data_IF_006528170153
#
_entry.id   IF_006528170153
#
_cell.length_a   1.000
_cell.length_b   1.000
_cell.length_c   1.000
_cell.angle_alpha   90.00
_cell.angle_beta   90.00
_cell.angle_gamma   90.00
#
_symmetry.space_group_name_H-M   'P 1'
#
loop_
_entity.id
_entity.type
_entity.pdbx_description
1 polymer ?
#
# COMPACT_ATOMS: atom_id res chain seq x y z
N UNK A 1 14.02 17.58 7.72
CA UNK A 1 13.04 16.82 7.71
C UNK A 1 13.04 15.76 9.51
N UNK A 2 12.45 15.60 9.80
CA UNK A 2 12.58 15.29 11.06
C UNK A 2 10.98 13.86 11.36
N UNK A 3 11.53 12.75 11.93
CA UNK A 3 10.53 11.54 12.48
C UNK A 3 11.14 11.22 13.80
N UNK A 4 9.89 11.61 14.35
CA UNK A 4 9.86 10.92 16.09
C UNK A 4 9.05 9.42 16.30
N UNK A 5 9.64 8.72 16.93
CA UNK A 5 8.44 7.38 16.92
C UNK A 5 7.69 7.96 18.44
N UNK A 6 6.50 7.87 18.66
CA UNK A 6 5.71 8.22 19.63
C UNK A 6 5.38 7.01 20.16
N UNK A 7 4.46 5.96 19.48
CA UNK A 7 3.84 4.71 19.76
C UNK A 7 4.32 3.01 18.90
N UNK A 8 4.69 2.41 18.95
CA UNK A 8 4.74 0.89 18.71
C UNK A 8 4.00 -0.24 19.52
N UNK A 9 3.40 -1.12 19.03
CA UNK A 9 2.49 -1.83 19.36
C UNK A 9 2.28 -3.11 18.56
N UNK A 10 2.92 -4.31 18.79
CA UNK A 10 2.97 -5.75 18.21
C UNK A 10 1.20 -6.36 18.67
N UNK A 11 0.72 -6.87 17.30
CA UNK A 11 -0.48 -7.09 16.98
C UNK A 11 0.12 -8.77 16.93
N UNK A 12 -0.11 -9.90 18.03
CA UNK A 12 0.21 -11.00 17.60
C UNK A 12 -0.73 -11.99 17.08
N UNK A 13 -2.15 -11.04 17.18
CA UNK A 13 -3.34 -11.88 16.76
C UNK A 13 -3.73 -11.52 15.20
N UNK A 14 -2.78 -10.80 14.50
CA UNK A 14 -2.56 -10.33 13.10
C UNK A 14 -1.93 -10.59 12.15
N UNK A 15 -2.33 -11.69 11.42
CA UNK A 15 -0.99 -11.77 10.69
C UNK A 15 -0.87 -10.64 9.61
N UNK A 16 1.09 -10.96 9.06
CA UNK A 16 1.01 -9.75 7.65
C UNK A 16 0.77 -8.48 7.34
N UNK A 17 0.35 -7.89 8.36
CA UNK A 17 -0.14 -6.19 8.02
C UNK A 17 0.62 -5.82 6.80
N UNK A 18 -0.29 -5.84 5.26
CA UNK A 18 0.80 -5.44 4.57
C UNK A 18 0.03 -3.94 3.47
N UNK A 19 -1.43 -3.58 3.78
CA UNK A 19 -1.69 -2.24 4.35
C UNK A 19 -2.48 -1.54 5.26
N UNK A 20 -2.33 0.04 5.67
CA UNK A 20 -3.36 0.75 6.41
C UNK A 20 -4.04 1.96 6.28
N UNK A 21 -5.17 2.03 6.48
CA UNK A 21 -6.08 3.23 6.09
C UNK A 21 -6.33 4.03 7.21
N UNK A 22 -6.16 5.64 7.53
CA UNK A 22 -7.50 5.95 8.18
C UNK A 22 -8.74 6.77 7.86
N UNK A 23 -9.40 7.12 8.40
CA UNK A 23 -10.68 7.29 7.98
C UNK A 23 -12.01 7.11 9.18
N UNK A 24 -12.61 8.50 8.99
CA UNK A 24 -13.21 8.68 10.52
C UNK A 24 -12.89 8.44 12.06
N UNK A 25 -11.67 8.63 12.52
CA UNK A 25 -11.28 8.14 13.48
C UNK A 25 -10.43 6.81 13.90
N UNK A 26 -10.68 6.06 12.72
CA UNK A 26 -10.32 4.69 12.42
C UNK A 26 -9.30 4.20 11.80
N UNK A 27 -8.34 3.22 12.15
CA UNK A 27 -7.57 2.80 11.16
C UNK A 27 -7.78 1.51 10.77
N UNK A 28 -7.94 1.11 9.33
CA UNK A 28 -8.46 0.07 9.05
C UNK A 28 -7.02 -0.73 8.35
N UNK A 29 -7.06 -2.40 8.87
CA UNK A 29 -5.91 -2.85 8.26
C UNK A 29 -6.38 -3.97 7.36
N UNK A 30 -5.45 -3.93 6.53
CA UNK A 30 -5.34 -5.51 5.77
C UNK A 30 -3.77 -6.30 5.85
N UNK A 31 -3.89 -7.66 5.77
CA UNK A 31 -2.45 -8.16 5.79
C UNK A 31 -2.82 -8.96 4.46
N UNK A 32 -2.25 -9.74 3.92
CA UNK A 32 -1.77 -10.23 2.57
C UNK A 32 -1.90 -11.90 2.74
N UNK A 33 -1.72 -11.98 4.18
CA UNK A 33 -2.59 -13.30 3.96
C UNK A 33 -3.83 -13.53 5.63
N UNK A 34 -3.91 -11.95 5.78
CA UNK A 34 -5.08 -12.40 6.71
C UNK A 34 -6.68 -13.11 6.07
N UNK A 35 -7.24 -13.39 6.99
CA UNK A 35 -8.67 -13.84 6.22
C UNK A 35 -10.01 -12.53 7.20
N UNK A 36 -9.24 -11.55 7.47
CA UNK A 36 -9.76 -10.61 7.91
C UNK A 36 -9.44 -9.04 7.64
N UNK A 37 -10.20 -7.83 7.94
CA UNK A 37 -10.11 -6.29 7.95
C UNK A 37 -10.18 -6.62 9.38
N UNK A 38 -9.31 -5.65 9.93
CA UNK A 38 -9.41 -5.54 11.19
C UNK A 38 -9.07 -3.67 11.39
N UNK A 39 -10.10 -3.40 12.36
CA UNK A 39 -10.69 -2.06 12.53
C UNK A 39 -10.33 -1.71 13.83
N UNK A 40 -9.07 -0.91 14.15
CA UNK A 40 -8.96 -0.27 15.37
C UNK A 40 -9.35 1.45 15.32
N UNK A 41 -9.25 1.82 16.91
CA UNK A 41 -8.79 2.91 17.25
C UNK A 41 -7.73 3.92 16.82
N UNK A 42 -7.53 5.56 16.79
CA UNK A 42 -6.28 6.05 17.02
C UNK A 42 -5.58 5.26 18.05
N UNK A 43 -5.87 5.02 19.15
CA UNK A 43 -4.60 4.78 19.93
C UNK A 43 -4.64 3.05 20.05
N UNK A 44 -4.63 1.94 19.09
CA UNK A 44 -4.40 1.07 18.58
C UNK A 44 -5.55 -0.21 19.44
N UNK A 45 -6.73 0.44 19.59
CA UNK A 45 -7.56 -0.80 20.59
C UNK A 45 -8.49 -1.25 19.44
N UNK A 46 -8.47 -2.49 19.52
CA UNK A 46 -9.74 -3.62 18.21
C UNK A 46 -11.11 -2.87 18.83
N UNK A 47 -11.75 -2.44 18.01
CA UNK A 47 -13.36 -1.44 17.91
C UNK A 47 -14.02 -2.80 16.88
N UNK A 48 -13.70 -3.46 15.30
CA UNK A 48 -14.43 -4.16 14.90
C UNK A 48 -13.59 -5.09 14.21
N UNK A 49 -13.68 -6.45 13.46
CA UNK A 49 -13.36 -6.97 12.56
C UNK A 49 -14.14 -8.00 11.79
N UNK A 50 -13.88 -7.80 10.33
CA UNK A 50 -15.04 -8.01 9.52
C UNK A 50 -14.67 -9.08 8.35
N UNK A 51 -14.92 -10.57 8.84
CA UNK A 51 -13.91 -11.21 7.74
C UNK A 51 -14.33 -10.64 6.39
N UNK A 52 -13.31 -11.20 5.61
CA UNK A 52 -13.13 -11.05 3.79
C UNK A 52 -12.85 -12.07 3.11
N UNK A 53 -13.19 -13.67 4.13
CA UNK A 53 -12.98 -14.67 3.44
C UNK A 53 -13.49 -15.50 4.10
N UNK A 54 -13.97 -16.43 3.74
CA UNK A 54 -14.61 -17.80 4.63
C UNK A 54 -13.72 -18.74 4.66
N UNK A 55 -12.68 -18.69 5.60
CA UNK A 55 -11.53 -19.74 5.56
C UNK A 55 -11.71 -19.71 7.36
N UNK A 56 -11.29 -21.00 7.63
CA UNK A 56 -11.00 -21.32 9.19
C UNK A 56 -10.00 -20.74 9.80
N UNK A 57 -9.02 -20.54 9.19
CA UNK A 57 -7.57 -20.45 10.13
C UNK A 57 -7.49 -19.05 9.81
N UNK A 58 -7.28 -18.06 11.06
CA UNK A 58 -6.80 -16.07 11.00
C UNK A 58 -5.78 -16.38 9.70
N UNK A 59 -4.93 -17.30 9.45
CA UNK A 59 -4.05 -17.00 7.69
C UNK A 59 -4.28 -18.11 6.88
N UNK A 60 -4.72 -17.79 6.14
CA UNK A 60 -4.95 -18.15 4.31
C UNK A 60 -2.90 -18.94 3.98
N UNK A 61 -3.19 -19.88 3.13
CA UNK A 61 -2.23 -20.30 3.04
C UNK A 61 -1.47 -19.82 1.52
N UNK A 62 -0.42 -19.51 1.43
CA UNK A 62 0.47 -18.56 0.14
C UNK A 62 -0.14 -19.12 -0.64
N UNK A 63 -0.60 -20.77 -1.10
CA UNK A 63 -1.44 -20.93 -2.79
C UNK A 63 -2.88 -20.54 -2.89
N UNK A 64 -3.56 -20.14 -1.40
CA UNK A 64 -5.07 -19.66 -1.83
C UNK A 64 -5.37 -18.09 -1.51
N UNK A 65 -4.45 -17.78 -0.72
CA UNK A 65 -4.05 -16.68 -0.47
C UNK A 65 -4.78 -15.34 -1.71
N UNK A 66 -5.37 -14.59 -1.76
CA UNK A 66 -5.48 -12.74 -2.65
C UNK A 66 -4.21 -12.03 -2.88
N UNK A 67 -3.45 -12.47 -1.85
CA UNK A 67 -2.22 -11.41 -1.87
C UNK A 67 -2.57 -10.26 -1.80
N UNK A 68 -3.88 -9.87 -1.08
CA UNK A 68 -3.76 -8.20 -0.96
C UNK A 68 -2.76 -7.45 -0.44
N UNK A 69 -2.26 -6.64 -0.93
CA UNK A 69 -0.85 -5.78 -0.82
C UNK A 69 -1.00 -4.25 -0.83
N UNK A 70 -2.25 -3.85 -0.99
CA UNK A 70 -2.83 -2.45 -0.79
C UNK A 70 -3.74 -1.84 -0.96
N UNK A 71 -4.63 -0.98 -0.17
CA UNK A 71 -5.62 -0.58 -0.21
C UNK A 71 -5.83 0.69 0.01
N UNK A 72 -6.73 1.37 -0.68
CA UNK A 72 -6.80 3.06 -0.80
C UNK A 72 -8.28 3.22 -0.27
N UNK A 73 -8.86 4.64 0.30
CA UNK A 73 -9.99 5.07 0.07
C UNK A 73 -10.61 5.54 -1.27
N UNK A 74 -11.62 5.39 -1.54
CA UNK A 74 -11.98 5.76 -3.07
C UNK A 74 -13.31 6.37 -2.95
N UNK A 75 -14.31 7.61 -3.38
CA UNK A 75 -15.66 7.65 -3.38
C UNK A 75 -15.87 6.83 -4.74
N UNK A 76 -17.29 6.06 -4.43
CA UNK A 76 -18.23 5.90 -5.48
C UNK A 76 -19.00 5.71 -5.13
N UNK A 77 -20.07 6.84 -6.26
CA UNK A 77 -21.10 7.71 -6.06
C UNK A 77 -21.66 8.34 -5.12
N UNK A 78 -20.46 9.09 -4.36
CA UNK A 78 -20.62 9.94 -3.43
C UNK A 78 -20.43 9.23 -2.05
N UNK A 79 -20.04 8.18 -1.98
CA UNK A 79 -19.85 7.15 -0.87
C UNK A 79 -18.52 6.56 -0.07
N UNK A 80 -18.10 6.79 0.52
CA UNK A 80 -16.72 6.16 0.57
C UNK A 80 -16.47 4.86 0.53
N UNK A 81 -15.57 4.40 0.16
CA UNK A 81 -15.33 2.79 0.36
C UNK A 81 -13.66 2.62 0.37
N UNK A 82 -13.55 1.83 0.82
CA UNK A 82 -12.06 1.15 0.85
C UNK A 82 -11.93 -0.15 -0.19
N UNK A 83 -10.87 0.39 -1.16
CA UNK A 83 -10.77 -0.50 -1.97
C UNK A 83 -9.38 -1.36 -1.57
N UNK A 84 -9.25 -2.65 -1.52
CA UNK A 84 -8.43 -3.62 -1.83
C UNK A 84 -7.80 -4.11 -3.19
N UNK A 85 -6.33 -4.26 -2.90
CA UNK A 85 -6.20 -4.55 -4.20
C UNK A 85 -5.22 -6.05 -3.94
N UNK A 86 -4.99 -6.62 -4.87
CA UNK A 86 -3.98 -7.69 -4.52
C UNK A 86 -2.99 -7.45 -5.58
N UNK A 87 -1.41 -8.26 -5.14
CA UNK A 87 -0.37 -7.80 -6.11
C UNK A 87 -0.47 -7.85 -7.61
N UNK A 88 -1.59 -8.76 -8.14
CA UNK A 88 -1.23 -9.36 -9.67
C UNK A 88 -0.38 -10.02 -9.98
N UNK A 89 0.03 -10.32 -9.16
CA UNK A 89 1.98 -11.21 -9.79
C UNK A 89 1.48 -12.49 -10.31
N UNK A 90 0.50 -13.25 -9.79
CA UNK A 90 -0.50 -14.10 -10.28
C UNK A 90 -1.82 -14.41 -10.43
N UNK A 91 -2.42 -15.17 -10.87
CA UNK A 91 -3.76 -15.65 -11.84
C UNK A 91 -5.12 -15.21 -10.27
N UNK A 92 -4.54 -16.00 -9.66
CA UNK A 92 -5.32 -15.74 -8.26
C UNK A 92 -5.18 -14.60 -7.74
N UNK A 93 -4.31 -13.65 -8.09
CA UNK A 93 -3.90 -13.06 -7.34
C UNK A 93 -4.48 -11.25 -7.77
N UNK A 94 -4.96 -11.30 -8.64
CA UNK A 94 -5.66 -10.22 -10.18
C UNK A 94 -7.46 -10.10 -9.05
N UNK A 95 -7.24 -9.86 -7.83
CA UNK A 95 -8.07 -9.45 -7.02
C UNK A 95 -8.12 -8.49 -6.38
N UNK A 96 -9.04 -7.79 -6.60
CA UNK A 96 -9.78 -6.91 -5.46
C UNK A 96 -11.47 -6.46 -5.21
N UNK A 97 -11.26 -6.21 -3.82
CA UNK A 97 -12.35 -5.87 -2.86
C UNK A 97 -12.94 -4.33 -2.30
N UNK A 98 -14.05 -4.36 -2.80
CA UNK A 98 -14.82 -2.70 -2.41
C UNK A 98 -15.44 -2.56 -1.03
N UNK A 99 -15.32 -1.97 -0.21
CA UNK A 99 -16.11 -2.58 0.75
C UNK A 99 -16.41 -0.82 1.59
N UNK A 100 -17.55 -0.75 1.19
CA UNK A 100 -18.24 0.50 2.01
C UNK A 100 -17.84 1.05 3.55
N UNK A 101 -17.65 2.06 3.58
CA UNK A 101 -17.21 2.53 5.27
C UNK A 101 -18.18 3.27 6.11
N UNK A 102 -19.43 3.04 5.36
CA UNK A 102 -20.82 3.81 6.09
C UNK A 102 -21.52 2.55 6.34
N UNK A 103 -22.77 2.58 7.60
CA UNK A 103 -23.32 2.09 8.32
C UNK A 103 -24.33 1.37 7.03
N UNK A 104 -24.54 0.58 6.77
CA UNK A 104 -25.52 -0.53 6.14
C UNK A 104 -24.60 -1.26 4.85
N UNK A 105 -23.58 -1.66 5.13
CA UNK A 105 -22.36 -2.04 4.05
C UNK A 105 -23.33 -2.94 3.36
N UNK A 106 -23.26 -3.57 1.98
CA UNK A 106 -23.93 -4.05 1.16
C UNK A 106 -23.85 -5.62 0.84
N UNK A 107 -24.03 -6.31 0.59
CA UNK A 107 -24.25 -8.05 0.66
C UNK A 107 -23.28 -8.41 -0.07
N UNK A 108 -21.81 -7.66 -0.21
CA UNK A 108 -21.20 -8.26 -1.24
C UNK A 108 -19.79 -7.76 -0.79
N UNK A 109 -19.13 -8.40 0.49
CA UNK A 109 -17.46 -8.43 0.35
C UNK A 109 -17.00 -9.53 -0.21
N UNK A 110 -17.71 -9.69 -1.67
CA UNK A 110 -17.00 -10.78 -2.55
C UNK A 110 -15.80 -9.99 -3.21
N UNK A 111 -14.51 -10.88 -3.58
CA UNK A 111 -13.63 -10.58 -4.26
C UNK A 111 -14.39 -11.00 -5.71
N UNK A 112 -14.03 -9.29 -6.47
CA UNK A 112 -13.60 -9.76 -8.11
C UNK A 112 -12.52 -9.29 -8.87
N UNK A 113 -12.72 -9.30 -10.13
CA UNK A 113 -11.28 -8.81 -10.61
C UNK A 113 -11.86 -7.63 -11.50
N UNK A 114 -11.06 -6.62 -10.78
CA UNK A 114 -10.86 -5.57 -11.62
C UNK A 114 -10.55 -5.29 -13.19
N UNK A 115 -11.52 -4.55 -13.71
CA UNK A 115 -10.72 -4.68 -15.41
C UNK A 115 -9.18 -4.04 -15.58
N UNK A 116 -8.38 -3.25 -14.58
CA UNK A 116 -7.60 -2.61 -14.72
C UNK A 116 -6.68 -3.99 -14.90
N UNK A 117 -6.94 -5.49 -14.24
CA UNK A 117 -6.05 -6.52 -14.22
C UNK A 117 -6.55 -7.57 -15.60
N UNK A 118 -7.15 -7.19 -16.39
CA UNK A 118 -7.52 -8.08 -17.72
C UNK A 118 -6.22 -8.03 -18.15
N UNK A 119 -5.81 -9.29 -19.46
CA UNK A 119 -5.15 -9.64 -20.27
C UNK A 119 -4.86 -8.05 -21.07
N UNK A 120 -5.87 -7.33 -21.57
CA UNK A 120 -5.02 -6.32 -22.42
C UNK A 120 -4.05 -5.13 -21.70
N UNK A 121 -5.06 -4.86 -19.93
CA UNK A 121 -4.41 -3.82 -19.61
C UNK A 121 -3.07 -4.69 -19.04
N UNK A 122 -2.74 -5.82 -18.55
CA UNK A 122 -1.41 -6.08 -18.40
C UNK A 122 -0.34 -6.12 -19.82
N UNK A 123 -0.97 -6.12 -20.85
CA UNK A 123 0.04 -6.14 -21.74
C UNK A 123 0.26 -4.22 -21.97
N UNK A 124 -0.85 -4.11 -22.27
CA UNK A 124 -0.70 -2.37 -21.71
C UNK A 124 0.79 -1.97 -20.67
N UNK A 125 0.64 -2.83 -19.91
CA UNK A 125 2.06 -2.13 -18.66
C UNK A 125 2.67 -2.78 -19.21
N UNK A 126 3.06 -3.96 -19.86
CA UNK A 126 4.18 -4.67 -20.28
C UNK A 126 5.04 -3.99 -21.22
N UNK A 127 3.89 -3.34 -22.49
CA UNK A 127 4.73 -2.26 -23.59
C UNK A 127 5.45 -1.11 -23.05
N UNK A 128 4.98 -0.62 -21.62
CA UNK A 128 5.39 0.89 -21.03
C UNK A 128 6.73 0.28 -19.90
N UNK A 129 7.49 -0.78 -20.06
CA UNK A 129 8.09 -1.41 -19.51
C UNK A 129 7.85 -1.86 -18.22
N UNK A 130 6.75 -2.65 -17.91
CA UNK A 130 6.49 -3.37 -16.07
C UNK A 130 6.79 -4.61 -16.74
N UNK A 131 8.03 -5.31 -16.51
CA UNK A 131 8.26 -6.93 -17.19
C UNK A 131 7.20 -7.40 -16.04
N UNK A 132 7.33 -7.63 -15.04
CA UNK A 132 6.65 -7.89 -13.42
C UNK A 132 5.49 -6.92 -13.09
N UNK A 133 4.37 -7.71 -13.17
CA UNK A 133 3.21 -6.91 -12.15
C UNK A 133 3.06 -7.14 -10.66
N UNK A 134 3.46 -6.56 -10.13
CA UNK A 134 3.61 -6.59 -8.33
C UNK A 134 3.25 -5.45 -7.43
N UNK A 135 1.63 -5.04 -7.04
CA UNK A 135 1.41 -3.88 -7.08
C UNK A 135 1.31 -4.29 -5.36
N UNK A 136 2.19 -3.50 -4.85
CA UNK A 136 2.08 -3.19 -3.53
C UNK A 136 1.68 -1.93 -2.48
N UNK A 137 1.01 -0.56 -3.43
CA UNK A 137 0.94 0.33 -2.80
C UNK A 137 0.13 1.15 -3.45
N UNK A 138 -1.31 1.54 -3.19
CA UNK A 138 -2.30 2.48 -3.90
C UNK A 138 -2.64 3.49 -2.90
N UNK A 139 -3.12 4.92 -3.87
CA UNK A 139 -3.27 5.71 -3.47
C UNK A 139 -4.95 6.68 -4.47
N UNK A 140 -5.42 7.56 -4.26
CA UNK A 140 -6.13 8.43 -5.34
C UNK A 140 -5.41 9.84 -5.35
N UNK A 141 -5.17 10.17 -6.38
CA UNK A 141 -4.72 11.69 -6.51
C UNK A 141 -5.85 12.44 -7.47
N UNK A 142 -6.93 13.30 -6.98
CA UNK A 142 -7.78 14.03 -7.46
C UNK A 142 -9.17 12.20 -8.34
N UNK A 143 -9.10 12.78 -9.65
CA UNK A 143 -10.00 11.37 -10.00
C UNK A 143 -8.77 10.30 -10.09
N UNK A 144 -7.67 10.56 -10.17
CA UNK A 144 -6.90 9.49 -10.60
C UNK A 144 -6.37 8.29 -9.46
N UNK A 145 -6.84 6.56 -9.69
CA UNK A 145 -6.06 5.41 -8.98
C UNK A 145 -4.92 5.43 -9.20
N UNK A 146 -3.89 5.28 -8.39
CA UNK A 146 -2.14 5.62 -8.68
C UNK A 146 -1.97 4.40 -7.86
N UNK A 147 -1.50 3.37 -8.71
CA UNK A 147 -0.52 2.08 -8.15
C UNK A 147 0.60 2.16 -7.75
N UNK A 148 1.30 1.31 -6.58
CA UNK A 148 2.96 1.22 -6.87
C UNK A 148 2.96 -0.17 -7.25
N UNK A 149 4.13 -0.16 -8.65
CA UNK A 149 4.44 -1.36 -8.46
C UNK A 149 6.09 -1.70 -7.93
N UNK A 150 5.91 -2.95 -7.57
CA UNK A 150 7.37 -2.91 -7.07
C UNK A 150 8.41 -4.13 -8.08
N UNK A 151 9.41 -3.49 -7.59
CA UNK A 151 10.49 -4.14 -8.37
C UNK A 151 10.62 -5.20 -7.83
N UNK A 152 12.00 -6.06 -8.41
CA UNK A 152 12.91 -6.95 -7.14
C UNK A 152 14.22 -6.78 -8.01
N UNK A 153 15.37 -7.59 -7.43
CA UNK A 153 16.70 -7.67 -7.49
C UNK A 153 16.92 -8.20 -8.93
N UNK A 154 16.04 -8.79 -9.93
CA UNK A 154 15.96 -9.25 -11.38
C UNK A 154 16.04 -8.13 -12.37
N UNK A 155 14.80 -7.19 -11.99
CA UNK A 155 13.88 -6.31 -12.36
C UNK A 155 13.82 -4.79 -11.52
N UNK A 156 15.09 -4.25 -11.16
CA UNK A 156 15.17 -3.09 -10.11
C UNK A 156 14.68 -1.94 -10.28
N UNK A 157 13.61 -2.03 -10.56
CA UNK A 157 12.72 -0.78 -10.89
C UNK A 157 11.20 -0.94 -10.77
N UNK A 158 11.14 0.37 -9.48
CA UNK A 158 9.47 1.00 -8.70
C UNK A 158 8.85 1.48 -10.11
N UNK A 159 7.57 1.18 -10.03
CA UNK A 159 7.00 1.67 -10.95
C UNK A 159 5.69 2.83 -10.18
N UNK A 160 5.16 3.98 -10.65
CA UNK A 160 3.68 4.64 -10.51
C UNK A 160 2.89 4.14 -11.34
N UNK A 161 1.80 3.73 -10.68
CA UNK A 161 1.01 3.15 -12.57
C UNK A 161 -0.72 4.31 -12.14
N UNK A 162 -1.10 5.37 -13.11
CA UNK A 162 -1.99 6.28 -13.23
C UNK A 162 -2.93 5.68 -14.01
N UNK A 163 -4.33 5.29 -13.15
CA UNK A 163 -5.34 4.96 -14.08
C UNK A 163 -6.22 5.87 -13.47
N UNK A 164 -7.44 6.63 -14.20
CA UNK A 164 -8.78 7.48 -14.02
C UNK A 164 -9.55 6.04 -12.95
N UNK A 165 -10.09 6.44 -11.90
CA UNK A 165 -10.78 6.04 -10.92
C UNK A 165 -12.07 5.05 -11.80
N UNK A 166 -12.10 4.24 -12.55
CA UNK A 166 -12.68 3.73 -13.40
C UNK A 166 -13.93 2.60 -12.53
N UNK A 167 -14.05 2.83 -11.27
CA UNK A 167 -15.27 2.08 -10.93
C UNK A 167 -16.70 1.87 -10.92
N UNK A 168 -16.76 3.33 -11.64
CA UNK A 168 -18.14 3.44 -12.12
C UNK A 168 -18.66 3.28 -13.31
N UNK A 169 -17.90 3.15 -14.54
CA UNK A 169 -18.18 3.01 -16.02
C UNK A 169 -17.38 1.87 -16.72
N UNK A 170 -17.63 0.86 -16.67
CA UNK A 170 -17.59 -0.52 -17.52
C UNK A 170 -17.46 -0.44 -18.80
N UNK A 171 -17.46 0.40 -19.62
CA UNK A 171 -17.56 0.61 -21.18
C UNK A 171 -16.02 1.16 -21.32
N UNK A 172 -15.45 1.99 -20.89
CA UNK A 172 -13.90 2.73 -21.02
C UNK A 172 -13.13 1.26 -20.71
N UNK A 173 -12.23 1.48 -22.25
CA UNK A 173 -10.65 1.28 -21.97
C UNK A 173 -9.99 1.52 -20.98
N UNK A 174 -9.37 0.87 -19.67
CA UNK A 174 -8.92 1.34 -19.13
C UNK A 174 -7.37 1.68 -19.90
N UNK A 175 -6.55 3.39 -19.89
CA UNK A 175 -6.01 3.71 -19.88
C UNK A 175 -5.22 4.35 -18.78
N UNK A 176 -3.83 3.86 -19.25
CA UNK A 176 -2.14 3.93 -17.80
C UNK A 176 -1.21 4.54 -18.20
N UNK A 177 -1.07 5.43 -17.50
CA UNK A 177 -0.06 6.13 -17.45
C UNK A 177 1.28 5.21 -16.85
N UNK A 178 2.65 5.67 -16.86
CA UNK A 178 3.31 5.03 -16.31
C UNK A 178 4.48 5.74 -16.14
N UNK A 179 5.21 6.12 -14.83
CA UNK A 179 6.12 6.73 -14.24
C UNK A 179 7.33 6.25 -13.40
N UNK A 180 8.27 6.20 -14.01
CA UNK A 180 9.57 5.54 -13.43
C UNK A 180 9.61 6.65 -11.89
N UNK A 181 9.78 5.63 -10.77
CA UNK A 181 10.09 5.85 -9.56
C UNK A 181 11.89 6.15 -9.27
N UNK A 182 12.20 6.84 -9.23
CA UNK A 182 14.11 7.40 -9.03
C UNK A 182 14.24 7.78 -7.69
N UNK A 183 14.90 6.99 -7.09
CA UNK A 183 15.39 6.95 -5.56
C UNK A 183 16.40 7.66 -5.32
N UNK A 184 16.46 9.15 -4.58
CA UNK A 184 17.39 10.16 -4.47
C UNK A 184 18.80 10.05 -4.29
N UNK A 185 18.73 8.49 -3.60
CA UNK A 185 20.45 7.82 -3.00
C UNK A 185 19.99 6.35 -4.02
N UNK A 186 21.62 6.17 -3.99
CA UNK A 186 22.01 4.38 -4.57
C UNK A 186 22.05 4.13 -2.98
N UNK A 187 21.41 2.69 -3.39
CA UNK A 187 21.11 1.84 -2.26
C UNK A 187 22.34 0.76 -2.29
N UNK A 188 22.57 -0.05 -0.94
CA UNK A 188 23.88 -0.95 -1.37
C UNK A 188 22.58 -1.95 -2.43
N UNK A 189 21.35 -2.46 -1.52
CA UNK A 189 20.47 -3.14 -1.85
C UNK A 189 19.15 -2.57 -2.44
N UNK A 190 18.12 -3.09 -2.86
CA UNK A 190 17.23 -3.26 -4.06
C UNK A 190 16.37 -2.55 -2.61
N UNK A 191 15.52 -1.34 -3.03
CA UNK A 191 14.34 -1.10 -2.04
C UNK A 191 12.88 -0.82 -3.11
N UNK A 192 12.32 -1.90 -2.70
CA UNK A 192 10.59 -1.94 -3.48
C UNK A 192 9.97 -0.65 -2.96
N UNK A 193 8.84 -0.76 -3.62
CA UNK A 193 7.83 0.56 -2.98
C UNK A 193 6.89 -0.50 -2.28
N UNK A 194 6.55 -0.25 -1.10
CA UNK A 194 5.12 -1.36 -0.54
C UNK A 194 4.01 -0.54 0.30
N UNK A 195 4.05 0.27 -0.19
CA UNK A 195 2.25 1.45 -0.34
C UNK A 195 2.82 3.11 -0.53
N UNK A 196 1.75 3.59 -0.65
CA UNK A 196 1.38 4.69 -0.99
C UNK A 196 0.39 5.64 0.07
N UNK A 197 0.50 7.11 0.05
CA UNK A 197 -0.43 7.93 1.18
C UNK A 197 -0.08 8.95 0.01
N UNK A 198 -1.96 9.75 -0.20
CA UNK A 198 -1.64 10.86 -1.07
C UNK A 198 -1.88 11.81 0.56
N UNK A 199 -1.05 13.15 0.76
CA UNK A 199 -1.32 13.95 1.73
C UNK A 199 -1.81 15.40 0.72
N UNK A 200 -3.22 15.69 0.38
CA UNK A 200 -3.86 16.00 -0.01
C UNK A 200 -3.91 17.40 -0.04
N UNK A 201 -3.50 18.21 1.16
CA UNK A 201 -3.65 19.40 2.50
C UNK A 201 -2.01 20.00 2.09
N UNK A 202 -1.26 18.99 1.53
CA UNK A 202 0.21 19.31 1.10
C UNK A 202 0.85 19.20 -0.41
N UNK A 203 -0.22 18.51 -0.84
CA UNK A 203 0.70 18.47 -2.41
C UNK A 203 1.54 17.30 -2.22
N UNK A 204 1.66 16.45 -0.94
CA UNK A 204 2.51 15.41 -0.67
C UNK A 204 2.29 13.73 -1.32
N UNK A 205 2.93 13.18 -1.97
CA UNK A 205 2.67 11.67 -2.00
C UNK A 205 4.19 11.15 -1.19
N UNK A 206 3.37 10.01 -0.12
CA UNK A 206 4.18 9.65 0.57
C UNK A 206 4.59 8.06 0.35
N UNK A 207 5.25 7.28 0.43
CA UNK A 207 5.79 6.21 0.07
C UNK A 207 6.86 5.47 1.33
N UNK A 208 6.35 3.91 1.70
CA UNK A 208 7.04 3.53 2.16
C UNK A 208 8.13 2.32 1.27
N UNK A 209 9.17 1.98 1.54
CA UNK A 209 9.58 1.41 0.36
C UNK A 209 10.33 0.11 1.79
N UNK A 210 10.74 -0.92 1.62
CA UNK A 210 11.41 -2.06 1.97
C UNK A 210 12.67 -3.14 1.38
N UNK A 211 13.87 -3.15 1.25
CA UNK A 211 14.45 -3.79 0.77
C UNK A 211 14.56 -5.45 1.39
N UNK A 212 14.23 -6.28 0.44
CA UNK A 212 14.31 -7.69 0.73
C UNK A 212 14.94 -8.01 -0.53
N UNK A 213 15.95 -8.83 0.20
CA UNK A 213 16.53 -9.98 -0.99
C UNK A 213 16.27 -11.38 -1.72
N UNK A 214 15.06 -10.58 -2.65
CA UNK A 214 14.54 -11.79 -3.31
C UNK A 214 14.74 -11.52 -4.66
N UNK A 215 14.66 -12.44 -6.07
CA UNK A 215 14.88 -12.19 -7.43
C UNK A 215 13.41 -11.97 -7.65
N UNK A 216 12.63 -12.32 -7.14
CA UNK A 216 11.39 -13.09 -7.96
C UNK A 216 10.15 -12.19 -6.79
N UNK A 217 8.75 -12.26 -7.59
CA UNK A 217 7.59 -11.51 -6.42
C UNK A 217 7.00 -12.54 -5.67
N UNK A 218 7.69 -14.32 -5.56
CA UNK A 218 6.87 -15.06 -5.08
C UNK A 218 7.54 -15.33 -3.56
N UNK A 219 9.04 -15.28 -3.29
CA UNK A 219 9.81 -15.91 -2.77
C UNK A 219 10.54 -14.97 -1.14
N UNK A 220 10.20 -15.00 -0.58
CA UNK A 220 10.29 -14.56 1.00
C UNK A 220 12.08 -14.36 0.65
N UNK A 221 12.60 -12.76 1.06
CA UNK A 221 14.13 -12.53 1.03
C UNK A 221 14.65 -12.30 2.87
N UNK A 222 15.71 -11.96 2.67
CA UNK A 222 16.08 -11.70 4.34
C UNK A 222 15.48 -10.09 4.08
N UNK A 223 15.04 -9.65 4.91
CA UNK A 223 14.86 -7.62 5.34
C UNK A 223 15.64 -7.31 5.35
N UNK A 224 15.69 -6.31 4.89
CA UNK A 224 16.86 -5.14 5.25
C UNK A 224 16.28 -4.04 6.12
N UNK A 225 16.31 -2.96 5.03
CA UNK A 225 16.02 -2.00 6.04
C UNK A 225 14.97 -1.04 5.52
N UNK A 226 13.79 -0.19 6.26
CA UNK A 226 12.55 0.37 5.68
C UNK A 226 13.01 1.51 5.76
N UNK A 227 12.15 2.45 4.79
CA UNK A 227 12.06 3.85 4.33
C UNK A 227 10.72 4.27 4.01
N UNK A 228 10.93 5.45 4.07
CA UNK A 228 9.77 6.27 4.22
C UNK A 228 10.15 7.84 3.10
N UNK A 229 9.80 7.82 2.36
CA UNK A 229 10.07 8.53 1.15
C UNK A 229 8.79 9.97 0.63
N UNK A 230 9.27 10.94 -0.34
CA UNK A 230 8.36 11.71 -0.02
C UNK A 230 8.29 12.20 -1.55
N UNK A 231 7.76 12.88 -2.10
CA UNK A 231 7.35 13.66 -3.58
C UNK A 231 6.56 15.15 -3.01
N UNK A 232 7.19 16.04 -3.33
CA UNK A 232 6.18 16.96 -3.07
C UNK A 232 5.96 17.54 -4.42
N UNK A 233 4.95 18.45 -4.20
CA UNK A 233 4.13 18.73 -5.09
C UNK A 233 3.55 17.52 -6.86
N UNK A 234 3.04 16.76 -5.93
CA UNK A 234 2.75 15.66 -7.10
C UNK A 234 2.10 15.71 -8.02
N UNK A 235 0.88 16.71 -8.21
CA UNK A 235 0.05 16.87 -8.33
C UNK A 235 0.72 17.53 -10.01
N UNK A 236 1.58 18.03 -9.95
CA UNK A 236 2.37 19.03 -11.12
C UNK A 236 2.76 17.80 -12.05
N UNK A 237 3.50 16.81 -11.38
CA UNK A 237 4.17 15.93 -11.72
C UNK A 237 3.85 14.71 -12.25
N UNK A 238 2.61 13.87 -12.00
CA UNK A 238 1.98 12.94 -12.65
C UNK A 238 1.88 12.26 -13.77
N UNK A 239 2.61 13.63 -14.70
CA UNK A 239 2.62 13.23 -16.19
C UNK A 239 4.10 12.71 -16.42
N UNK A 240 5.18 12.99 -15.75
CA UNK A 240 6.38 12.53 -15.64
C UNK A 240 6.34 11.59 -16.34
N UNK A 241 7.37 11.30 -17.09
CA UNK A 241 8.10 9.57 -17.33
C UNK A 241 8.77 8.98 -16.69
N UNK A 242 9.39 10.54 -15.41
CA UNK A 242 10.60 9.45 -14.52
C UNK A 242 10.13 10.44 -12.91
N UNK A 243 9.86 10.36 -11.56
CA UNK A 243 9.56 10.75 -10.76
C UNK A 243 10.45 10.79 -9.81
N UNK A 244 10.99 11.64 -9.42
CA UNK A 244 12.01 11.57 -8.07
C UNK A 244 11.74 11.85 -7.12
N UNK A 245 12.08 11.25 -6.41
CA UNK A 245 12.03 10.88 -4.99
C UNK A 245 12.24 12.19 -4.08
N UNK A 246 11.94 13.03 -3.95
CA UNK A 246 12.76 14.46 -3.19
C UNK A 246 13.48 14.25 -1.78
N UNK A 247 12.86 13.12 -0.72
CA UNK A 247 13.22 12.90 0.28
C UNK A 247 13.53 11.48 0.44
N UNK A 248 14.42 10.69 1.45
CA UNK A 248 14.04 9.36 1.31
C UNK A 248 14.90 9.59 3.31
N UNK A 249 13.82 8.62 4.08
CA UNK A 249 14.60 8.45 5.56
C UNK A 249 14.95 6.97 6.01
N UNK A 250 15.28 6.59 6.47
CA UNK A 250 15.80 5.40 6.96
C UNK A 250 15.35 5.35 8.27
N UNK A 251 14.25 4.67 8.14
CA UNK A 251 13.65 4.30 9.73
C UNK A 251 14.56 3.64 10.89
N UNK A 252 14.98 2.60 10.06
CA UNK A 252 15.86 2.13 11.54
C UNK A 252 17.28 2.43 12.12
N UNK A 253 17.25 3.56 10.99
CA UNK A 253 18.88 4.66 11.96
C UNK A 253 17.64 5.98 12.42
N UNK A 254 16.66 6.37 12.90
CA UNK A 254 15.89 6.65 13.94
C UNK A 254 15.31 5.74 14.91
N UNK A 255 14.85 5.03 14.99
CA UNK A 255 14.70 4.34 16.20
C UNK A 255 14.96 2.48 15.65
N UNK A 256 15.64 1.87 16.66
CA UNK A 256 15.67 0.43 16.37
C UNK A 256 14.63 -0.08 16.81
N UNK A 257 13.30 0.02 17.06
CA UNK A 257 12.35 -0.67 17.04
C UNK A 257 11.60 -0.98 15.37
N UNK A 258 12.65 -0.17 14.45
CA UNK A 258 12.02 -0.42 13.13
C UNK A 258 13.00 -1.58 12.29
N UNK A 259 13.85 -1.97 13.20
CA UNK A 259 14.80 -3.16 12.76
C UNK A 259 14.24 -4.13 12.56
N UNK A 260 14.34 -4.68 11.38
CA UNK A 260 14.19 -6.10 10.81
C UNK A 260 12.25 -5.92 10.49
N UNK A 261 11.94 -5.08 10.49
CA UNK A 261 10.29 -4.58 10.41
C UNK A 261 10.14 -4.36 8.82
N UNK A 262 9.80 -5.27 7.85
CA UNK A 262 9.44 -4.72 6.54
C UNK A 262 8.44 -3.71 6.85
N UNK A 263 8.67 -2.57 6.66
CA UNK A 263 7.23 -1.89 6.83
C UNK A 263 6.16 -1.48 5.26
N UNK A 264 5.37 -1.94 5.28
CA UNK A 264 4.05 -2.65 4.08
C UNK A 264 3.29 -1.48 4.32
N UNK A 265 2.96 -1.11 5.27
CA UNK A 265 1.66 0.17 5.15
C UNK A 265 1.58 1.61 5.81
N UNK A 266 1.34 2.21 4.89
CA UNK A 266 1.43 3.75 5.58
C UNK A 266 0.04 4.92 5.61
N UNK A 267 -0.33 5.51 6.72
CA UNK A 267 -1.42 6.37 6.31
C UNK A 267 -1.36 7.30 7.37
N UNK A 268 -1.80 8.43 6.85
CA UNK A 268 -1.92 10.04 7.70
C UNK A 268 -3.14 10.16 8.71
N UNK A 269 -2.99 10.18 9.93
CA UNK A 269 -4.06 10.60 11.09
C UNK A 269 -4.28 12.15 10.66
N UNK A 270 -2.76 13.22 10.77
CA UNK A 270 -4.04 14.49 10.71
C UNK A 270 -2.54 15.48 10.49
N UNK A 271 -2.55 16.37 9.93
CA UNK A 271 -1.64 17.60 9.67
C UNK A 271 -2.18 18.79 10.02
N UNK A 272 -1.00 19.55 10.75
CA UNK A 272 -1.26 20.52 11.54
C UNK A 272 -0.20 21.33 11.05
N UNK A 273 -0.14 22.24 10.79
CA UNK A 273 1.11 23.08 9.94
C UNK A 273 1.94 22.37 8.98
N UNK A 274 3.54 21.90 9.83
CA UNK A 274 4.17 21.22 9.07
C UNK A 274 4.76 20.03 9.97
N UNK A 275 3.59 19.54 10.93
CA UNK A 275 3.80 18.79 11.51
C UNK A 275 2.36 17.62 11.04
N UNK A 276 2.52 16.15 11.08
CA UNK A 276 2.10 15.15 10.18
C UNK A 276 1.78 14.31 11.25
N UNK A 277 0.46 13.33 11.83
CA UNK A 277 0.96 12.38 12.56
C UNK A 277 0.88 11.15 11.52
N UNK A 278 1.42 9.98 11.22
CA UNK A 278 1.51 9.61 10.57
C UNK A 278 1.02 7.49 11.27
N UNK A 279 0.42 6.77 10.97
CA UNK A 279 0.58 5.31 11.09
C UNK A 279 1.75 4.19 9.85
N UNK A 280 2.13 3.61 10.73
CA UNK A 280 2.98 2.44 9.56
C UNK A 280 2.61 0.84 10.58
N UNK A 281 2.09 0.13 9.22
CA UNK A 281 2.34 -1.54 10.02
C UNK A 281 3.56 -2.08 9.11
N UNK A 282 4.00 -3.32 9.70
CA UNK A 282 4.79 -3.81 9.36
C UNK A 282 4.44 -5.73 9.31
N UNK A 283 5.02 -5.86 8.33
CA UNK A 283 5.02 -7.58 8.48
C UNK A 283 6.07 -8.37 8.51
N UNK A 284 6.64 -9.07 9.68
CA UNK A 284 8.19 -8.70 10.20
C UNK A 284 8.43 -11.10 9.82
N UNK A 285 7.31 -11.46 8.78
CA UNK A 285 7.17 -12.95 8.11
C UNK A 285 7.20 -13.80 9.77
N UNK A 286 6.73 -13.31 10.79
CA UNK A 286 6.53 -13.82 12.20
C UNK A 286 5.35 -14.35 11.75
N UNK A 287 4.21 -13.98 11.19
CA UNK A 287 3.01 -14.24 11.34
C UNK A 287 2.37 -13.22 12.06
N UNK A 288 2.82 -12.37 12.56
CA UNK A 288 2.32 -10.75 13.79
C UNK A 288 2.79 -9.60 12.93
N UNK A 289 2.09 -8.97 13.06
CA UNK A 289 2.41 -7.40 12.47
C UNK A 289 2.67 -6.54 13.49
N UNK A 290 3.09 -5.47 13.27
CA UNK A 290 3.69 -4.44 14.33
C UNK A 290 3.10 -2.87 13.95
N UNK A 291 2.72 -2.45 15.00
CA UNK A 291 2.02 -0.76 14.51
C UNK A 291 3.10 -0.19 15.08
N UNK A 292 3.29 1.03 14.35
CA UNK A 292 3.97 2.09 14.58
C UNK A 292 3.16 3.62 14.77
N UNK A 293 3.13 4.45 15.27
CA UNK A 293 2.72 6.36 15.21
C UNK A 293 3.69 6.86 15.42
N UNK A 294 4.28 7.56 14.23
CA UNK A 294 4.92 8.51 14.43
C UNK A 294 4.69 9.84 13.93
N UNK A 295 5.22 10.63 14.13
CA UNK A 295 5.47 11.99 13.74
C UNK A 295 6.16 12.39 12.94
N UNK A 296 5.84 13.26 12.26
CA UNK A 296 6.90 13.94 11.17
C UNK A 296 6.92 15.47 10.97
N UNK A 297 8.14 16.18 11.06
CA UNK A 297 7.74 17.61 11.05
C UNK A 297 9.04 17.87 9.45
N UNK A 298 7.75 18.23 8.76
CA UNK A 298 8.17 18.69 7.23
C UNK A 298 9.51 20.01 7.43
#
# INVERSE_FOLDING_TARGET
>A
MVIELLKSLLLVDFPSGSSINYYNGKLYLIGDDANNLLVLDNSYQQIDSMPLFDFPEKRIPKQQKADFEASTLINVHGAIHLLIVGSASREERKKAMLIPLMNGGPESNKPFMPDFYNSTSLEQLQSKGIVDVNIEGATTIGDYLVLGNRGNTANPQNHLIFTKNAFSNTQNKVAFSVSKLVLPVQLNEFAGVSELCYVESKDILLFTFSSESTSNSYDDGAIGNSYIGFIFDITSKMHDLELIVDEMINLPAINKDFQKEKIEGICVESVNGNEMIIHLVSDNDGGESKLFKVKVML
#
